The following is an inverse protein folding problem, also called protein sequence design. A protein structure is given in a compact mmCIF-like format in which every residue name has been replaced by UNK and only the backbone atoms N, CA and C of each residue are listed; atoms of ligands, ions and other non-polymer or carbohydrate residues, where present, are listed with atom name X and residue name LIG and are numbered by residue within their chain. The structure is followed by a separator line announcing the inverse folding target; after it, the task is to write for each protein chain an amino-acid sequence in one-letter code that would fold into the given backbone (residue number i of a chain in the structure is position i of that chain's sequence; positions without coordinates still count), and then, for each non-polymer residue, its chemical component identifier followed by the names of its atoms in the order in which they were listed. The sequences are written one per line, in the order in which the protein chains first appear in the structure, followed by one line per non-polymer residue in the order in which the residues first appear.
data_IF_848458845594
#
_entry.id   IF_848458845594
#
_cell.length_a   1.000
_cell.length_b   1.000
_cell.length_c   1.000
_cell.angle_alpha   90.00
_cell.angle_beta   90.00
_cell.angle_gamma   90.00
#
_symmetry.space_group_name_H-M   'P 1'
#
loop_
_entity.id
_entity.type
_entity.pdbx_description
1 polymer ?
#
# COMPACT_ATOMS: atom_id res chain seq x y z
N UNK A 1 12.76 7.07 0.87
CA UNK A 1 11.58 6.09 0.33
C UNK A 1 11.82 4.85 1.40
N UNK A 2 10.15 4.68 1.96
CA UNK A 2 9.98 3.72 2.90
C UNK A 2 9.16 3.15 2.45
N UNK A 3 9.55 1.71 2.24
CA UNK A 3 8.50 0.40 1.94
C UNK A 3 8.52 -1.02 2.73
N UNK A 4 7.45 -1.72 2.92
CA UNK A 4 7.55 -2.86 3.56
C UNK A 4 7.04 -4.09 2.36
N UNK A 5 7.11 -5.16 2.19
CA UNK A 5 7.14 -6.09 1.78
C UNK A 5 6.39 -7.22 2.58
N UNK A 6 5.42 -7.70 2.44
CA UNK A 6 4.90 -8.90 2.91
C UNK A 6 4.19 -9.90 1.93
N UNK A 7 5.26 -10.91 0.71
CA UNK A 7 5.01 -11.57 -0.18
C UNK A 7 3.89 -12.62 -0.02
N UNK A 8 3.32 -12.86 -1.28
CA UNK A 8 1.94 -14.36 -1.59
C UNK A 8 0.97 -13.73 -0.47
N UNK A 9 0.50 -12.33 -0.64
CA UNK A 9 -0.19 -11.92 0.15
C UNK A 9 -2.04 -12.06 -0.58
N UNK A 10 -2.50 -13.45 -0.61
CA UNK A 10 -3.78 -14.24 -1.02
C UNK A 10 -4.70 -13.94 -0.67
N UNK A 11 -5.96 -13.22 -0.98
CA UNK A 11 -7.45 -13.87 -0.44
C UNK A 11 -8.40 -14.03 -1.11
N UNK A 12 -9.69 -14.07 -1.42
CA UNK A 12 -10.97 -14.20 -2.08
C UNK A 12 -10.86 -13.72 -2.86
N UNK A 13 -10.21 -12.63 -3.33
CA UNK A 13 -10.59 -11.64 -4.56
C UNK A 13 -9.45 -11.49 -5.46
N UNK A 14 -8.24 -11.65 -4.86
CA UNK A 14 -6.56 -11.66 -5.20
C UNK A 14 -6.42 -13.13 -4.87
N UNK A 15 -6.58 -14.13 -6.27
CA UNK A 15 -6.05 -15.27 -6.07
C UNK A 15 -5.13 -15.78 -6.86
N UNK A 16 -4.40 -16.82 -6.58
CA UNK A 16 -3.06 -17.04 -7.22
C UNK A 16 -3.42 -17.20 -8.84
N UNK A 17 -4.28 -17.76 -9.04
CA UNK A 17 -4.52 -17.82 -10.54
C UNK A 17 -5.13 -16.34 -11.25
N UNK A 18 -5.03 -15.20 -10.99
CA UNK A 18 -5.83 -14.07 -11.57
C UNK A 18 -4.99 -13.44 -12.96
N UNK A 19 -4.04 -14.05 -12.35
CA UNK A 19 -2.83 -13.47 -13.50
C UNK A 19 -1.51 -14.92 -13.33
N UNK A 20 -1.51 -15.60 -13.74
CA UNK A 20 -1.00 -16.54 -13.75
C UNK A 20 0.09 -16.97 -14.70
N UNK A 21 0.23 -15.92 -15.84
CA UNK A 21 1.65 -15.88 -16.23
C UNK A 21 2.62 -14.69 -15.55
N UNK A 22 1.95 -14.31 -15.16
CA UNK A 22 2.80 -12.82 -14.84
C UNK A 22 3.40 -12.55 -13.11
N UNK A 23 4.73 -13.29 -13.67
CA UNK A 23 5.82 -13.33 -12.28
C UNK A 23 5.45 -12.14 -10.97
N UNK A 24 5.69 -11.07 -11.35
CA UNK A 24 5.14 -9.76 -10.60
C UNK A 24 4.60 -9.88 -9.45
N UNK A 25 3.17 -10.61 -10.40
CA UNK A 25 2.02 -10.83 -9.39
C UNK A 25 2.12 -12.49 -8.79
N UNK A 26 2.35 -13.05 -8.87
CA UNK A 26 2.79 -14.30 -8.76
C UNK A 26 3.49 -14.06 -7.39
N UNK A 27 4.46 -12.99 -7.08
CA UNK A 27 5.02 -13.09 -5.78
C UNK A 27 5.09 -12.43 -5.14
N UNK A 28 3.59 -11.55 -5.54
CA UNK A 28 3.35 -10.60 -4.37
C UNK A 28 1.68 -10.36 -3.74
N UNK A 29 0.94 -10.94 -4.68
CA UNK A 29 -0.65 -11.25 -5.06
C UNK A 29 -1.40 -10.04 -4.52
N UNK A 30 -1.90 -9.00 -3.17
CA UNK A 30 -2.63 -8.08 -2.96
C UNK A 30 -1.78 -6.51 -3.49
N UNK A 31 -2.35 -5.91 -4.26
CA UNK A 31 -1.42 -4.62 -4.63
C UNK A 31 -0.51 -4.02 -3.07
N UNK A 32 -0.08 -3.41 -3.65
CA UNK A 32 0.99 -2.25 -2.30
C UNK A 32 -0.08 -1.47 -2.36
N UNK A 33 0.07 -0.97 -0.78
CA UNK A 33 -1.17 -0.08 -0.05
C UNK A 33 -0.48 1.09 -0.05
N UNK A 34 -0.89 2.56 -0.77
CA UNK A 34 -0.41 3.47 -0.54
C UNK A 34 -0.69 4.68 0.65
N UNK A 35 0.41 4.90 1.65
CA UNK A 35 0.10 5.49 2.66
C UNK A 35 0.57 7.52 2.33
N UNK A 36 -0.48 8.48 2.82
CA UNK A 36 -0.07 9.79 2.39
C UNK A 36 -0.66 10.56 3.82
N UNK A 37 0.74 10.89 4.22
CA UNK A 37 0.20 12.43 5.15
C UNK A 37 0.49 13.92 4.33
N UNK A 38 -0.22 14.99 4.58
CA UNK A 38 0.03 16.06 4.24
C UNK A 38 0.37 17.20 5.24
N UNK A 39 1.54 17.94 5.09
CA UNK A 39 2.50 18.46 5.53
C UNK A 39 1.85 19.66 5.79
N UNK A 40 1.33 20.73 6.43
CA UNK A 40 1.33 22.03 6.51
C UNK A 40 2.56 22.73 7.10
N UNK A 41 3.41 23.14 6.31
CA UNK A 41 4.75 23.84 6.45
C UNK A 41 4.65 25.49 7.05
N UNK A 42 3.58 25.86 7.04
CA UNK A 42 3.38 26.92 7.77
C UNK A 42 3.19 26.88 9.50
N UNK A 43 2.48 25.18 9.79
CA UNK A 43 2.30 24.98 10.95
C UNK A 43 2.59 23.77 10.95
N UNK A 44 4.22 23.52 11.49
CA UNK A 44 4.63 22.30 11.55
C UNK A 44 4.33 21.31 12.92
N UNK A 45 3.56 20.34 12.89
CA UNK A 45 3.41 19.64 13.89
C UNK A 45 4.80 18.47 14.40
N UNK A 46 4.72 17.79 14.85
CA UNK A 46 5.46 17.03 15.90
C UNK A 46 5.72 15.63 14.84
N UNK A 47 4.45 15.50 14.68
CA UNK A 47 3.72 13.49 13.59
C UNK A 47 3.14 14.01 12.95
N UNK A 48 2.83 13.26 11.93
CA UNK A 48 2.17 13.29 10.99
C UNK A 48 1.49 11.39 10.89
N UNK A 49 0.52 11.23 10.73
CA UNK A 49 -0.64 9.95 10.78
C UNK A 49 -0.66 9.59 9.25
N UNK A 50 -0.13 8.70 8.67
CA UNK A 50 -0.13 8.59 7.61
C UNK A 50 -1.70 7.88 7.54
N UNK A 51 -2.13 8.08 6.40
CA UNK A 51 -3.57 7.08 5.88
C UNK A 51 -3.60 6.43 4.51
N UNK A 52 -4.31 5.23 4.30
CA UNK A 52 -4.15 4.32 3.25
C UNK A 52 -5.15 5.48 1.72
N UNK A 53 -4.45 5.64 0.99
CA UNK A 53 -5.04 6.34 0.33
C UNK A 53 -5.56 6.03 -1.33
N UNK A 54 -4.85 4.59 -1.58
CA UNK A 54 -5.33 3.61 -2.49
C UNK A 54 -4.48 2.50 -2.41
N UNK A 55 -4.30 2.26 -3.78
CA UNK A 55 -3.15 0.84 -4.05
C UNK A 55 -2.38 1.00 -5.50
N UNK A 56 -1.36 0.39 -5.29
CA UNK A 56 -0.67 0.30 -7.18
C UNK A 56 -1.59 -0.52 -7.99
N UNK A 57 -1.01 -0.84 -8.96
CA UNK A 57 -1.53 -1.71 -10.28
C UNK A 57 -0.59 -2.91 -9.36
N UNK A 58 -1.94 -4.51 -9.56
CA UNK A 58 -1.33 -5.64 -8.99
C UNK A 58 0.12 -6.43 -9.58
N UNK A 59 0.44 -5.74 -10.72
CA UNK A 59 1.55 -6.57 -11.34
C UNK A 59 2.45 -5.02 -12.09
N UNK A 60 2.15 -3.99 -10.92
CA UNK A 60 3.24 -2.89 -11.34
C UNK A 60 3.45 -2.43 -12.51
N UNK A 61 2.25 -2.33 -13.44
CA UNK A 61 2.63 -1.89 -14.72
C UNK A 61 2.47 -0.84 -15.05
N UNK A 62 1.39 -0.19 -13.97
CA UNK A 62 1.24 1.40 -14.08
C UNK A 62 1.58 2.02 -12.99
N UNK A 63 2.04 3.46 -13.14
CA UNK A 63 2.12 4.50 -12.22
C UNK A 63 0.55 4.90 -11.38
N UNK A 64 -0.65 4.43 -11.45
CA UNK A 64 -1.92 4.67 -11.61
C UNK A 64 -1.99 4.36 -9.90
N UNK A 65 -3.20 5.11 -9.51
CA UNK A 65 -3.76 5.41 -7.66
C UNK A 65 -5.02 4.62 -7.75
N UNK A 66 -5.45 3.33 -6.95
CA UNK A 66 -6.47 2.65 -7.16
C UNK A 66 -7.03 3.19 -6.05
N UNK A 67 -8.14 4.25 -5.90
CA UNK A 67 -8.89 4.63 -4.77
C UNK A 67 -9.26 4.03 -4.07
N UNK A 68 -10.17 2.06 -4.71
CA UNK A 68 -10.87 1.35 -4.36
C UNK A 68 -10.43 0.76 -3.47
N UNK A 69 -10.27 0.43 -2.00
CA UNK A 69 -9.06 -0.84 -1.28
C UNK A 69 -10.23 -1.72 -0.60
N UNK A 70 -11.75 -1.49 -1.44
CA UNK A 70 -12.80 -2.93 -1.38
C UNK A 70 -12.31 -4.20 -0.86
N UNK A 71 -11.59 -4.58 -2.09
CA UNK A 71 -10.32 -5.59 -2.15
C UNK A 71 -9.28 -6.37 -1.37
N UNK A 72 -9.10 -5.24 -0.91
CA UNK A 72 -7.82 -5.81 0.46
C UNK A 72 -8.57 -5.94 1.02
N UNK A 73 -7.64 -7.10 2.06
CA UNK A 73 -7.79 -7.67 3.63
C UNK A 73 -6.51 -7.56 4.63
N UNK A 74 -5.49 -8.54 4.08
CA UNK A 74 -4.14 -8.88 5.33
C UNK A 74 -3.40 -7.78 5.21
N UNK A 75 -3.29 -7.03 3.41
CA UNK A 75 -2.58 -6.38 3.05
C UNK A 75 -2.87 -4.90 4.05
N UNK A 76 -3.90 -4.37 4.36
CA UNK A 76 -4.38 -3.36 5.37
C UNK A 76 -3.81 -3.07 6.35
N UNK A 77 -3.69 -4.76 6.98
CA UNK A 77 -2.74 -4.64 8.70
C UNK A 77 -1.22 -5.60 8.46
N UNK A 78 -0.94 -5.66 7.15
CA UNK A 78 0.54 -5.27 7.62
C UNK A 78 1.66 -4.15 8.30
N UNK A 79 0.35 -3.16 8.55
CA UNK A 79 1.38 -1.54 9.70
C UNK A 79 -0.24 -1.63 10.61
N UNK A 80 0.12 -1.38 11.52
CA UNK A 80 -1.17 -0.96 12.66
C UNK A 80 -1.16 0.37 12.48
N UNK A 81 0.26 1.26 12.26
CA UNK A 81 0.25 2.40 12.11
C UNK A 81 1.21 3.00 11.49
N UNK A 82 1.60 3.90 10.76
CA UNK A 82 2.44 4.81 9.86
C UNK A 82 2.71 6.03 10.47
N UNK A 83 3.57 6.57 10.78
CA UNK A 83 4.25 8.19 11.69
C UNK A 83 5.10 8.37 11.01
N UNK A 84 4.94 9.21 10.55
CA UNK A 84 6.37 10.33 10.41
C UNK A 84 6.45 11.69 11.21
N UNK A 85 7.55 11.26 11.68
CA UNK A 85 8.09 12.37 13.16
C UNK A 85 9.09 13.01 12.42
N UNK A 86 8.57 14.69 12.89
CA UNK A 86 9.35 15.42 12.18
C UNK A 86 10.31 16.33 13.42
N UNK A 87 11.78 16.00 13.26
CA UNK A 87 12.30 16.60 14.42
C UNK A 87 13.29 17.72 13.65
N UNK A 88 13.55 18.90 14.84
CA UNK A 88 14.13 20.49 14.38
C UNK A 88 14.89 19.64 15.11
#
# INVERSE_FOLDING_TARGET
MFEINQNWDWNEYWTNDRYPDNVNYLNNAQPAVVYEANIDMENIRERYLLKPIGHSHPTGATGELFTDLSTLTTALKIADSVVVAIRR
#
